data_IF_331764253731
#
_entry.id   IF_331764253731
#
_cell.length_a   1.000
_cell.length_b   1.000
_cell.length_c   1.000
_cell.angle_alpha   90.00
_cell.angle_beta   90.00
_cell.angle_gamma   90.00
#
_symmetry.space_group_name_H-M   'P 1'
#
loop_
_entity.id
_entity.type
_entity.pdbx_description
1 polymer ?
#
# COMPACT_ATOMS: atom_id res chain seq x y z
N UNK A 1 0.44 -2.00 -12.07
CA UNK A 1 0.67 -2.21 -10.81
C UNK A 1 1.82 -1.35 -10.10
N UNK A 2 2.76 -2.27 -10.60
CA UNK A 2 4.03 -1.85 -9.95
C UNK A 2 4.38 -0.17 -10.15
N UNK A 3 4.30 -0.47 -11.21
CA UNK A 3 4.87 1.20 -11.18
C UNK A 3 4.07 1.93 -10.47
N UNK A 4 2.71 1.83 -10.64
CA UNK A 4 2.08 2.12 -9.10
C UNK A 4 2.56 3.06 -7.97
N UNK A 5 2.55 1.63 -7.25
CA UNK A 5 3.00 0.64 -6.06
C UNK A 5 4.00 1.64 -5.35
N UNK A 6 5.39 1.66 -6.86
CA UNK A 6 6.56 2.29 -6.33
C UNK A 6 6.64 3.49 -5.71
N UNK A 7 5.55 4.10 -6.48
CA UNK A 7 5.37 5.67 -6.55
C UNK A 7 4.81 5.82 -4.64
N UNK A 8 4.28 5.00 -3.73
CA UNK A 8 3.97 4.85 -2.67
C UNK A 8 5.31 4.78 -2.04
N UNK A 9 6.23 4.32 -2.01
CA UNK A 9 7.39 4.07 -1.43
C UNK A 9 7.83 5.22 -0.23
N UNK A 10 7.97 4.78 0.79
CA UNK A 10 7.94 5.13 2.64
C UNK A 10 7.19 5.79 2.90
N UNK A 11 5.83 5.52 2.56
CA UNK A 11 3.93 5.29 2.82
C UNK A 11 3.47 4.70 3.57
N UNK A 12 2.83 5.35 4.07
CA UNK A 12 1.98 4.26 4.53
C UNK A 12 1.02 3.65 3.65
N UNK A 13 0.94 2.31 3.57
CA UNK A 13 0.21 1.72 2.49
C UNK A 13 -0.64 0.56 3.56
N UNK A 14 -2.50 0.37 2.56
CA UNK A 14 -2.90 -1.03 2.52
C UNK A 14 -2.89 -1.75 1.40
N UNK A 15 -2.44 -2.97 1.65
CA UNK A 15 -2.55 -3.79 0.36
C UNK A 15 -3.34 -5.11 1.04
N UNK A 16 -4.35 -5.29 -0.08
CA UNK A 16 -5.31 -6.45 0.03
C UNK A 16 -4.34 -7.83 -1.09
N UNK A 17 -4.42 -9.19 -0.50
CA UNK A 17 -3.84 -10.33 -1.20
C UNK A 17 -4.91 -10.83 -1.13
N UNK A 18 -4.81 -12.14 -1.82
CA UNK A 18 -5.69 -12.97 -2.85
C UNK A 18 -6.21 -14.16 -1.24
N UNK A 19 -5.24 -14.08 -0.29
CA UNK A 19 -5.55 -14.77 0.66
C UNK A 19 -6.18 -14.47 2.21
N UNK A 20 -6.20 -13.26 2.10
CA UNK A 20 -6.79 -12.61 3.05
C UNK A 20 -8.11 -11.47 2.70
N UNK A 21 -8.66 -11.34 4.12
CA UNK A 21 -10.24 -10.29 3.34
C UNK A 21 -9.81 -9.00 4.00
N UNK A 22 -8.80 -9.18 5.09
CA UNK A 22 -8.60 -7.71 5.59
C UNK A 22 -7.13 -7.14 4.83
N UNK A 23 -6.51 -5.57 4.88
CA UNK A 23 -5.50 -5.32 4.15
C UNK A 23 -4.60 -5.69 5.20
N UNK A 24 -3.20 -6.04 4.61
CA UNK A 24 -1.93 -5.84 5.52
C UNK A 24 -1.83 -4.12 5.20
N UNK A 25 -1.03 -3.39 6.64
CA UNK A 25 -0.93 -2.22 6.89
C UNK A 25 0.36 -1.76 7.18
N UNK A 26 1.13 -1.23 6.84
CA UNK A 26 2.28 -1.00 7.07
C UNK A 26 3.08 0.26 6.13
N UNK A 27 4.61 0.47 6.43
CA UNK A 27 5.22 1.30 5.61
C UNK A 27 6.09 0.59 4.51
N UNK A 28 5.98 0.88 3.09
CA UNK A 28 6.27 0.48 1.93
C UNK A 28 7.34 0.61 1.94
N UNK A 29 8.35 -0.11 1.88
CA UNK A 29 9.97 0.17 1.74
C UNK A 29 10.75 -0.98 1.00
N UNK A 30 10.08 -1.79 0.21
CA UNK A 30 10.63 -2.10 -1.18
C UNK A 30 9.67 -2.50 -1.81
N UNK A 31 9.68 -2.53 -3.49
CA UNK A 31 8.59 -2.79 -4.08
C UNK A 31 8.92 -3.20 -5.65
N UNK A 32 9.00 -3.98 -6.01
CA UNK A 32 9.57 -5.20 -7.16
C UNK A 32 8.45 -5.82 -7.89
N UNK A 33 9.03 -6.38 -9.05
CA UNK A 33 8.03 -7.61 -9.71
C UNK A 33 7.84 -8.86 -8.89
N UNK A 34 8.57 -8.98 -7.70
CA UNK A 34 8.49 -10.63 -6.81
C UNK A 34 7.87 -10.51 -5.47
N UNK A 35 8.57 -8.98 -5.16
CA UNK A 35 7.55 -9.12 -3.99
C UNK A 35 8.11 -7.80 -3.51
N UNK A 36 6.92 -7.48 -2.20
CA UNK A 36 6.78 -6.05 -1.61
C UNK A 36 7.41 -6.45 -0.29
N UNK A 37 7.95 -4.91 0.20
CA UNK A 37 8.43 -5.39 1.56
C UNK A 37 7.69 -4.36 2.54
N UNK A 38 6.68 -4.88 3.50
CA UNK A 38 6.14 -3.57 4.20
C UNK A 38 6.72 -3.69 5.73
N UNK A 39 6.84 -2.27 6.42
CA UNK A 39 7.47 -2.19 7.73
C UNK A 39 5.90 -2.38 8.56
N UNK A 40 5.67 -3.42 9.63
CA UNK A 40 4.41 -3.86 10.27
C UNK A 40 5.27 -3.35 11.90
N UNK A 41 4.69 -3.09 12.24
CA UNK A 41 4.92 -2.53 13.81
C UNK A 41 6.81 -2.87 14.02
N UNK A 42 7.51 -2.79 13.18
CA UNK A 42 8.86 -2.89 13.13
C UNK A 42 9.32 -4.04 12.91
N UNK A 43 8.41 -4.87 12.19
CA UNK A 43 9.00 -6.42 11.28
C UNK A 43 8.94 -5.82 9.78
N UNK A 44 9.65 -6.73 9.19
CA UNK A 44 9.83 -6.92 7.95
C UNK A 44 8.73 -8.08 7.58
N UNK A 45 8.50 -7.46 6.83
CA UNK A 45 6.78 -8.26 6.19
C UNK A 45 6.82 -8.11 4.76
N UNK A 46 7.30 -9.45 4.30
CA UNK A 46 7.36 -9.72 2.75
C UNK A 46 5.89 -10.51 2.10
N UNK A 47 5.40 -9.40 1.11
CA UNK A 47 4.27 -10.26 0.58
C UNK A 47 4.28 -10.58 -1.19
N UNK A 48 4.27 -11.46 -1.58
CA UNK A 48 4.21 -11.86 -3.06
C UNK A 48 3.99 -11.20 -3.89
N UNK A 49 4.00 -10.52 -5.21
CA UNK A 49 3.61 -9.24 -5.66
C UNK A 49 2.57 -9.72 -6.89
N UNK A 50 2.21 -11.13 -7.06
CA UNK A 50 1.55 -11.71 -7.69
C UNK A 50 -0.03 -12.17 -7.38
N UNK A 51 0.16 -11.48 -5.69
CA UNK A 51 -0.88 -12.08 -4.82
C UNK A 51 -1.50 -11.01 -4.53
N UNK A 52 -1.32 -9.84 -4.70
CA UNK A 52 -2.10 -8.36 -4.63
C UNK A 52 -2.88 -8.21 -5.45
N UNK A 53 -4.25 -7.95 -4.66
CA UNK A 53 -5.25 -7.47 -5.52
C UNK A 53 -5.85 -6.21 -5.63
N UNK A 54 -5.20 -5.45 -5.06
CA UNK A 54 -5.76 -4.10 -4.49
C UNK A 54 -5.17 -3.08 -3.48
N UNK A 55 -4.37 -2.18 -3.45
CA UNK A 55 -3.81 -1.38 -2.39
C UNK A 55 -4.33 -0.03 -2.90
N UNK A 56 -3.73 0.87 -1.71
CA UNK A 56 -4.07 2.09 -1.58
C UNK A 56 -3.23 2.73 -0.21
N UNK A 57 -3.09 4.18 -0.69
CA UNK A 57 -2.56 4.69 1.04
C UNK A 57 -3.80 4.92 1.96
N UNK A 58 -2.87 4.86 3.31
CA UNK A 58 -4.18 4.20 4.09
C UNK A 58 -4.36 5.94 4.78
N UNK A 59 -5.71 5.64 4.93
CA UNK A 59 -6.39 7.34 5.14
C UNK A 59 -5.72 8.09 6.25
N UNK A 60 -4.66 7.78 7.24
CA UNK A 60 -3.58 8.58 7.62
C UNK A 60 -2.94 9.34 6.46
N UNK A 61 -2.15 8.40 5.64
CA UNK A 61 -1.39 9.04 4.56
C UNK A 61 -1.93 10.20 4.31
N UNK A 62 -3.18 9.97 3.44
CA UNK A 62 -4.23 10.77 2.81
C UNK A 62 -4.47 11.87 3.52
N UNK A 63 -4.91 12.14 4.49
CA UNK A 63 -5.18 13.19 5.81
C UNK A 63 -4.60 13.80 5.38
N UNK A 64 -3.15 13.46 5.42
CA UNK A 64 -2.23 14.70 5.83
C UNK A 64 -1.88 15.47 4.70
N UNK A 65 -2.19 15.23 3.51
CA UNK A 65 -2.18 16.05 2.37
C UNK A 65 -2.97 17.20 2.17
N UNK A 66 -4.04 16.75 2.85
CA UNK A 66 -5.54 17.76 3.32
C UNK A 66 -6.24 17.67 1.62
N UNK A 67 -5.95 16.87 1.87
CA UNK A 67 -6.58 16.75 1.24
C UNK A 67 -7.11 16.30 0.51
N UNK A 68 -7.28 16.56 0.28
CA UNK A 68 -6.94 15.96 -0.50
C UNK A 68 -7.95 15.02 -1.31
N UNK A 69 -7.58 15.32 -1.27
CA UNK A 69 -7.99 14.36 -1.61
C UNK A 69 -8.54 13.64 -2.11
N UNK A 70 -8.84 14.31 -2.13
CA UNK A 70 -9.24 13.43 -2.57
C UNK A 70 -9.68 12.62 -3.49
N UNK A 71 -9.76 12.94 -3.50
CA UNK A 71 -10.32 12.45 -3.46
C UNK A 71 -10.44 11.80 -4.94
N UNK A 72 -10.91 12.00 -4.56
CA UNK A 72 -10.95 10.92 -5.00
C UNK A 72 -11.35 10.69 -5.75
N UNK A 73 -10.80 10.98 -5.42
CA UNK A 73 -11.63 10.57 -5.81
C UNK A 73 -11.93 9.76 -6.02
N UNK A 74 -12.10 9.91 -6.08
CA UNK A 74 -12.31 9.47 -6.40
C UNK A 74 -12.62 8.78 -6.38
N UNK A 75 -12.91 8.99 -6.95
CA UNK A 75 -13.02 8.51 -7.37
C UNK A 75 -13.27 8.04 -7.50
N UNK A 76 -13.44 7.76 -7.42
CA UNK A 76 -13.26 7.37 -7.85
C UNK A 76 -13.18 6.84 -8.09
#
# INVERSE_FOLDING_TARGET
MLKKLVEYLGREVEIWTTENTEPWMGILKEANADYIMLMIDELQTFLVTNKIVAFRLSEGEQGGAGEEEETEEEDD
#
